data_IF_487480807089
#
_entry.id   IF_487480807089
#
_cell.length_a   1.000
_cell.length_b   1.000
_cell.length_c   1.000
_cell.angle_alpha   90.00
_cell.angle_beta   90.00
_cell.angle_gamma   90.00
#
_symmetry.space_group_name_H-M   'P 1'
#
loop_
_entity.id
_entity.type
_entity.pdbx_description
1 polymer ?
#
# COMPACT_ATOMS: atom_id res chain seq x y z
N UNK A 1 11.84 -13.18 -59.48
CA UNK A 1 12.93 -13.35 -58.55
C UNK A 1 12.25 -12.49 -56.89
N UNK A 2 12.45 -12.64 -55.81
CA UNK A 2 12.64 -13.25 -54.48
C UNK A 2 11.07 -13.19 -53.87
N UNK A 3 10.81 -14.95 -53.47
CA UNK A 3 10.90 -15.45 -52.73
C UNK A 3 11.04 -15.24 -51.04
N UNK A 4 10.18 -14.97 -49.97
CA UNK A 4 10.01 -15.99 -49.11
C UNK A 4 8.76 -15.64 -48.24
N UNK A 5 7.98 -16.23 -48.18
CA UNK A 5 7.62 -17.23 -47.70
C UNK A 5 7.37 -17.15 -45.68
N UNK A 6 6.46 -17.55 -45.06
CA UNK A 6 5.67 -17.75 -44.00
C UNK A 6 6.97 -19.07 -43.00
N UNK A 7 7.37 -18.40 -42.40
CA UNK A 7 7.95 -18.73 -40.91
C UNK A 7 6.53 -18.68 -39.70
N UNK A 8 6.04 -19.97 -39.70
CA UNK A 8 6.31 -20.60 -37.94
C UNK A 8 6.24 -20.19 -37.00
N UNK A 9 5.25 -19.72 -36.08
CA UNK A 9 4.55 -20.79 -35.20
C UNK A 9 5.23 -21.81 -34.52
N UNK A 10 5.29 -22.22 -33.53
CA UNK A 10 6.24 -23.10 -32.65
C UNK A 10 7.20 -22.30 -32.33
N UNK A 11 7.15 -22.41 -30.58
CA UNK A 11 7.61 -22.94 -29.25
C UNK A 11 7.12 -22.54 -28.01
N UNK A 12 6.37 -23.58 -27.79
CA UNK A 12 5.42 -23.65 -26.42
C UNK A 12 7.02 -24.30 -25.03
N UNK A 13 7.50 -23.41 -24.47
CA UNK A 13 7.62 -24.18 -23.30
C UNK A 13 7.48 -23.37 -22.19
N UNK A 14 6.82 -23.66 -20.90
CA UNK A 14 6.53 -23.45 -19.61
C UNK A 14 8.18 -23.57 -19.26
N UNK A 15 8.73 -22.32 -18.54
CA UNK A 15 9.33 -22.54 -17.07
C UNK A 15 8.68 -21.70 -16.07
N UNK A 16 7.86 -21.91 -15.57
CA UNK A 16 7.75 -22.43 -13.87
C UNK A 16 8.51 -22.45 -12.94
N UNK A 17 9.76 -21.72 -12.51
CA UNK A 17 10.49 -22.06 -11.71
C UNK A 17 10.22 -21.30 -10.36
N UNK A 18 9.70 -22.14 -9.57
CA UNK A 18 9.28 -22.04 -8.04
C UNK A 18 10.27 -22.07 -7.13
N UNK A 19 11.86 -21.24 -6.92
CA UNK A 19 12.42 -21.66 -5.94
C UNK A 19 11.85 -21.05 -4.35
N UNK A 20 11.37 -21.92 -3.52
CA UNK A 20 11.90 -21.64 -1.93
C UNK A 20 12.97 -21.23 -1.73
N UNK A 21 13.79 -19.98 -1.16
CA UNK A 21 15.03 -20.01 -0.87
C UNK A 21 14.55 -19.99 0.92
N UNK A 22 14.61 -20.75 1.75
CA UNK A 22 14.65 -20.75 3.17
C UNK A 22 15.71 -21.70 3.77
N UNK A 23 16.71 -21.27 3.54
CA UNK A 23 17.84 -21.19 4.18
C UNK A 23 17.99 -20.42 5.13
N UNK A 24 18.77 -20.40 6.87
CA UNK A 24 19.14 -19.66 7.46
C UNK A 24 18.88 -20.47 8.86
N UNK A 25 19.41 -21.64 8.78
CA UNK A 25 19.89 -22.26 10.11
C UNK A 25 20.55 -21.49 11.30
N UNK A 26 20.18 -22.03 11.58
CA UNK A 26 21.10 -21.31 13.65
C UNK A 26 22.42 -21.69 13.39
N UNK A 27 22.99 -20.43 14.39
CA UNK A 27 24.08 -20.40 15.50
C UNK A 27 24.16 -20.04 16.43
N UNK A 28 23.70 -20.41 17.30
CA UNK A 28 23.98 -19.66 18.44
C UNK A 28 25.32 -19.16 19.01
N UNK A 29 25.41 -17.48 20.17
CA UNK A 29 25.05 -17.54 20.95
C UNK A 29 25.14 -15.95 21.80
N UNK A 30 24.61 -15.95 23.30
CA UNK A 30 25.25 -14.63 23.77
C UNK A 30 23.98 -14.00 23.84
N UNK A 31 23.53 -13.70 25.16
CA UNK A 31 22.37 -12.59 25.37
C UNK A 31 22.93 -11.43 25.57
N UNK A 32 22.03 -10.01 25.81
CA UNK A 32 21.99 -9.61 26.31
C UNK A 32 20.13 -8.88 26.64
N UNK A 33 19.63 -9.23 27.61
CA UNK A 33 18.04 -8.85 27.78
C UNK A 33 17.59 -7.42 27.62
N UNK A 34 16.99 -7.02 26.46
CA UNK A 34 16.16 -5.56 26.56
C UNK A 34 14.83 -5.57 26.07
N UNK A 35 13.84 -5.59 27.44
CA UNK A 35 12.57 -5.57 26.93
C UNK A 35 11.57 -5.08 25.47
N UNK A 36 11.15 -5.55 24.20
CA UNK A 36 10.64 -5.43 23.26
C UNK A 36 9.27 -6.23 23.27
N UNK A 37 8.17 -5.86 23.83
CA UNK A 37 6.83 -6.56 23.35
C UNK A 37 6.92 -7.47 22.14
N UNK A 38 6.08 -9.03 22.29
CA UNK A 38 6.19 -9.56 21.25
C UNK A 38 5.43 -9.35 20.01
N UNK A 39 5.84 -9.41 18.43
CA UNK A 39 5.00 -9.52 17.16
C UNK A 39 5.61 -10.24 16.33
N UNK A 40 4.96 -11.26 16.19
CA UNK A 40 5.12 -11.83 15.31
C UNK A 40 4.97 -11.73 13.84
N UNK A 41 5.72 -10.69 12.70
CA UNK A 41 5.25 -10.39 11.76
C UNK A 41 5.94 -9.19 11.43
N UNK A 42 6.61 -9.46 9.93
CA UNK A 42 7.69 -8.81 8.94
C UNK A 42 7.27 -7.09 9.34
N UNK A 43 8.47 -6.18 9.17
CA UNK A 43 8.24 -4.31 9.40
C UNK A 43 7.35 -3.91 8.81
N UNK A 44 6.57 -3.18 9.57
CA UNK A 44 5.58 -2.48 8.78
C UNK A 44 6.59 -1.75 8.13
N UNK A 45 5.90 -1.12 6.78
CA UNK A 45 5.94 0.15 5.66
C UNK A 45 4.91 0.66 5.16
N UNK A 46 4.69 1.47 4.66
CA UNK A 46 4.01 2.50 3.29
C UNK A 46 4.95 3.25 2.28
N UNK A 47 5.12 3.09 1.21
CA UNK A 47 5.71 3.29 0.17
C UNK A 47 4.85 3.54 -1.07
N UNK A 48 5.03 4.39 -1.87
CA UNK A 48 4.63 5.19 -3.13
C UNK A 48 5.42 5.96 -4.09
N UNK A 49 4.55 6.32 -4.90
CA UNK A 49 5.28 7.46 -5.63
C UNK A 49 4.15 8.99 -5.68
N UNK A 50 4.81 9.73 -5.56
CA UNK A 50 3.76 10.92 -5.40
C UNK A 50 4.32 11.54 -6.77
N UNK A 51 3.40 11.71 -8.21
CA UNK A 51 4.08 12.65 -8.87
C UNK A 51 5.26 12.45 -9.59
N UNK A 52 5.52 10.74 -9.50
CA UNK A 52 6.72 10.00 -9.74
C UNK A 52 7.80 10.05 -8.64
N UNK A 53 7.74 11.05 -7.61
CA UNK A 53 8.72 10.68 -6.52
C UNK A 53 8.54 9.87 -5.37
N UNK A 54 9.96 9.23 -5.45
CA UNK A 54 9.65 8.37 -4.10
C UNK A 54 8.46 8.97 -2.57
N UNK A 55 7.68 8.31 -2.07
CA UNK A 55 7.64 8.30 -1.07
C UNK A 55 7.55 6.80 0.08
N UNK A 56 7.97 7.06 0.97
CA UNK A 56 8.71 6.23 1.71
C UNK A 56 8.19 6.91 3.69
N UNK A 57 7.17 5.57 4.34
CA UNK A 57 7.35 6.55 5.42
C UNK A 57 8.11 6.21 6.75
N UNK A 58 8.06 7.18 7.45
CA UNK A 58 9.39 6.92 8.19
C UNK A 58 9.29 5.89 9.02
N UNK A 59 10.92 5.14 9.53
CA UNK A 59 11.02 4.27 10.26
C UNK A 59 11.99 4.87 11.65
N UNK A 60 12.62 5.67 11.52
CA UNK A 60 13.51 6.55 12.75
C UNK A 60 12.69 8.27 12.61
N UNK A 61 13.27 8.74 13.43
CA UNK A 61 13.22 8.36 15.11
C UNK A 61 12.10 7.74 15.31
N UNK A 62 10.93 7.81 14.63
CA UNK A 62 9.41 7.19 14.64
C UNK A 62 8.79 6.48 13.39
N UNK A 63 8.50 5.03 14.35
CA UNK A 63 7.67 4.66 13.18
C UNK A 63 6.01 5.12 13.13
N UNK A 64 5.89 5.63 11.97
CA UNK A 64 4.67 6.59 11.50
C UNK A 64 3.55 5.65 10.48
N UNK A 65 3.63 4.43 10.70
CA UNK A 65 3.03 3.68 9.96
C UNK A 65 2.29 2.52 11.01
N UNK A 66 0.77 2.17 10.76
CA UNK A 66 -0.02 1.77 11.25
C UNK A 66 -1.69 0.94 10.42
N UNK A 67 -2.59 0.62 11.03
CA UNK A 67 -3.70 0.09 10.62
C UNK A 67 -4.56 -0.17 11.86
N UNK A 68 -6.27 0.14 11.47
CA UNK A 68 -7.16 -0.56 12.61
C UNK A 68 -8.20 -0.92 11.56
N UNK A 69 -8.79 -2.28 11.87
CA UNK A 69 -9.06 -3.14 11.28
C UNK A 69 -10.24 -3.46 12.81
N UNK A 70 -11.71 -2.95 12.32
CA UNK A 70 -13.15 -3.03 13.28
C UNK A 70 -14.41 -2.95 12.93
N UNK A 71 -15.42 -3.13 13.00
CA UNK A 71 -17.19 -2.28 13.10
C UNK A 71 -17.26 -2.16 11.66
N UNK A 72 -17.11 -2.95 10.46
CA UNK A 72 -16.78 -2.90 9.13
C UNK A 72 -15.67 -1.54 8.29
N UNK A 73 -15.37 -0.95 9.55
CA UNK A 73 -13.80 0.08 8.80
C UNK A 73 -12.54 -0.56 8.89
N UNK A 74 -11.92 -0.32 7.60
CA UNK A 74 -10.75 -0.98 7.87
C UNK A 74 -9.64 0.79 7.32
N UNK A 75 -8.81 1.13 8.19
CA UNK A 75 -8.29 2.51 7.89
C UNK A 75 -6.25 1.74 7.46
N UNK A 76 -5.68 2.55 7.35
CA UNK A 76 -4.37 2.34 7.01
C UNK A 76 -3.38 3.93 6.97
N UNK A 77 -2.69 4.02 7.69
CA UNK A 77 -1.62 5.22 6.82
C UNK A 77 0.11 4.46 7.01
N UNK A 78 0.37 6.41 6.75
CA UNK A 78 1.94 5.64 6.33
C UNK A 78 2.36 7.94 5.99
N UNK A 79 3.44 8.01 7.49
CA UNK A 79 3.58 9.10 7.39
C UNK A 79 5.43 9.58 7.40
N UNK A 80 5.93 10.59 6.96
CA UNK A 80 7.30 11.13 6.85
C UNK A 80 7.79 12.11 8.06
N UNK A 81 8.71 12.14 8.45
CA UNK A 81 9.41 12.98 9.59
C UNK A 81 8.93 14.56 8.88
N UNK A 82 9.04 15.22 7.65
CA UNK A 82 8.62 15.88 7.09
C UNK A 82 7.00 16.37 7.06
N UNK A 83 6.16 15.25 7.63
CA UNK A 83 5.07 15.93 7.72
C UNK A 83 4.12 15.69 6.62
N UNK A 84 4.44 14.36 5.48
CA UNK A 84 3.77 14.52 4.48
C UNK A 84 3.04 12.69 5.17
N UNK A 85 1.11 12.76 4.81
CA UNK A 85 1.33 11.12 5.11
C UNK A 85 0.31 11.12 3.75
N UNK A 86 0.49 9.62 3.80
CA UNK A 86 -0.80 9.05 3.10
C UNK A 86 -1.63 8.33 4.13
N UNK A 87 -2.68 8.08 4.03
CA UNK A 87 -3.48 7.01 4.73
C UNK A 87 -5.13 6.84 3.38
N UNK A 88 -5.68 5.64 4.31
CA UNK A 88 -6.86 5.46 3.28
C UNK A 88 -7.96 4.61 4.43
N UNK A 89 -8.83 4.49 3.93
CA UNK A 89 -10.09 4.17 4.91
C UNK A 89 -11.42 3.77 3.77
N UNK A 90 -11.53 1.95 4.11
CA UNK A 90 -12.59 1.63 3.56
C UNK A 90 -13.87 1.09 4.66
N UNK A 91 -14.84 1.53 4.33
CA UNK A 91 -16.35 1.62 4.67
C UNK A 91 -17.08 -0.26 4.05
N UNK A 92 -17.65 -0.42 5.12
CA UNK A 92 -18.06 -1.88 4.67
C UNK A 92 -17.36 -2.88 4.46
N UNK A 93 -16.15 -2.54 5.21
CA UNK A 93 -14.83 -3.91 5.04
C UNK A 93 -15.12 -4.78 5.19
N UNK A 94 -15.22 -5.88 4.12
CA UNK A 94 -15.67 -7.47 4.38
C UNK A 94 -13.67 -8.76 4.22
N UNK A 95 -12.71 -7.85 4.12
CA UNK A 95 -11.58 -8.95 3.93
C UNK A 95 -11.18 -8.24 2.65
N UNK A 96 -9.82 -8.84 2.38
CA UNK A 96 -9.10 -9.02 1.28
C UNK A 96 -10.10 -8.66 0.21
N UNK A 97 -9.88 -7.97 -0.83
CA UNK A 97 -10.93 -7.71 -2.15
C UNK A 97 -9.93 -5.92 -2.48
N UNK A 98 -10.75 -5.50 -3.52
CA UNK A 98 -10.35 -4.45 -4.23
C UNK A 98 -12.00 -3.39 -3.80
N UNK A 99 -11.12 -2.06 -3.27
CA UNK A 99 -12.05 -0.81 -2.62
C UNK A 99 -12.44 -0.14 -3.66
N UNK A 100 -13.13 0.98 -4.23
CA UNK A 100 -13.07 1.59 -5.21
C UNK A 100 -13.04 3.38 -4.22
N UNK A 101 -12.69 4.49 -4.77
CA UNK A 101 -12.75 5.52 -4.41
C UNK A 101 -13.11 6.90 -5.24
N UNK A 102 -13.30 7.64 -5.25
CA UNK A 102 -14.09 8.57 -5.98
C UNK A 102 -14.79 8.83 -7.22
N UNK A 103 -15.59 7.18 -7.40
CA UNK A 103 -16.37 6.73 -7.92
C UNK A 103 -17.92 7.31 -8.17
N UNK A 104 -18.20 7.57 -6.86
CA UNK A 104 -19.69 7.39 -6.75
C UNK A 104 -19.91 8.83 -4.97
N UNK A 105 -21.30 9.56 -5.33
CA UNK A 105 -21.42 10.55 -4.00
C UNK A 105 -21.92 9.64 -2.77
N UNK A 106 -22.33 8.79 -3.13
CA UNK A 106 -22.75 7.51 -1.93
C UNK A 106 -21.05 6.56 -1.10
N UNK A 107 -20.45 6.65 -2.12
CA UNK A 107 -19.20 5.87 -1.44
C UNK A 107 -17.57 6.72 -0.41
N UNK A 108 -18.18 6.36 0.11
CA UNK A 108 -17.90 7.06 1.63
C UNK A 108 -15.88 6.76 1.63
N UNK A 109 -15.76 5.73 0.89
CA UNK A 109 -14.16 5.23 1.01
C UNK A 109 -13.44 6.39 0.30
N UNK A 110 -11.96 6.20 0.99
CA UNK A 110 -11.29 7.28 0.87
C UNK A 110 -10.01 6.92 0.77
N UNK A 111 -9.28 7.57 -0.07
CA UNK A 111 -7.41 8.00 -0.27
C UNK A 111 -7.03 9.45 0.17
N UNK A 112 -5.74 9.80 0.89
CA UNK A 112 -5.37 11.07 1.09
C UNK A 112 -4.28 11.26 1.66
N UNK A 113 -3.53 12.33 0.62
CA UNK A 113 -2.31 12.71 0.49
C UNK A 113 -2.35 14.22 1.19
N UNK A 114 -1.71 14.32 2.39
CA UNK A 114 -1.63 14.92 3.39
C UNK A 114 0.11 15.91 3.55
N UNK A 115 -0.17 16.93 2.98
CA UNK A 115 1.05 17.68 3.27
C UNK A 115 1.40 18.99 4.61
N UNK A 116 1.90 19.04 5.73
CA UNK A 116 1.92 20.42 6.53
C UNK A 116 2.15 21.88 5.44
N UNK A 117 1.70 22.83 5.91
CA UNK A 117 0.83 22.68 7.13
C UNK A 117 -0.42 22.26 6.81
N UNK A 118 -0.74 22.56 5.54
CA UNK A 118 -2.82 22.45 5.53
C UNK A 118 -3.32 22.32 4.38
N UNK A 119 -2.11 21.20 3.38
CA UNK A 119 -2.36 20.84 1.50
C UNK A 119 -3.03 19.23 1.88
N UNK A 120 -4.37 18.99 0.92
CA UNK A 120 -5.14 17.60 1.25
C UNK A 120 -5.34 17.64 -0.33
N UNK A 121 -4.56 16.46 -0.79
CA UNK A 121 -5.24 15.48 -1.80
C UNK A 121 -6.08 14.82 -1.98
N UNK A 122 -7.41 14.49 -2.02
CA UNK A 122 -8.58 13.53 -1.78
C UNK A 122 -9.03 12.82 -2.77
N UNK A 123 -9.05 11.31 -2.55
CA UNK A 123 -10.24 10.69 -3.74
C UNK A 123 -11.51 9.86 -2.79
N UNK A 124 -12.70 10.72 -2.56
CA UNK A 124 -13.62 9.94 -1.91
C UNK A 124 -15.25 10.67 -2.74
N UNK A 125 -16.15 9.81 -2.40
CA UNK A 125 -17.14 10.12 -2.95
C UNK A 125 -17.16 10.28 -4.33
N UNK A 126 -17.54 10.50 -4.99
CA UNK A 126 -16.90 11.39 -5.96
C UNK A 126 -16.13 12.31 -7.21
N UNK A 127 -15.21 12.63 -6.13
CA UNK A 127 -14.17 13.54 -6.30
C UNK A 127 -13.20 12.58 -6.47
N UNK A 128 -12.21 12.90 -7.65
CA UNK A 128 -10.48 11.70 -7.74
C UNK A 128 -11.07 10.59 -8.11
N UNK A 129 -9.99 9.86 -7.90
CA UNK A 129 -10.08 8.41 -8.17
C UNK A 129 -9.18 7.66 -7.49
N UNK A 130 -9.59 6.28 -7.29
CA UNK A 130 -8.51 5.15 -6.58
C UNK A 130 -8.98 3.98 -6.48
N UNK A 131 -7.56 2.92 -6.06
CA UNK A 131 -8.32 1.77 -6.00
C UNK A 131 -7.72 1.16 -4.58
N UNK A 132 -7.54 0.29 -3.46
CA UNK A 132 -7.16 0.26 -2.21
C UNK A 132 -7.65 -1.39 -2.57
N UNK A 133 -6.23 -1.89 -2.50
CA UNK A 133 -6.55 -3.56 -2.86
C UNK A 133 -5.86 -4.24 -1.56
N UNK A 134 -6.31 -4.94 -0.66
CA UNK A 134 -6.21 -5.78 0.66
C UNK A 134 -6.16 -6.71 -0.29
N UNK A 135 -4.71 -7.63 -0.13
CA UNK A 135 -4.24 -9.34 -0.03
C UNK A 135 -4.09 -9.48 0.74
N UNK A 136 -4.00 -9.57 2.26
CA UNK A 136 -3.94 -10.10 3.23
C UNK A 136 -4.61 -9.52 4.49
N UNK A 137 -5.75 -10.20 4.84
CA UNK A 137 -5.65 -9.26 6.31
C UNK A 137 -5.93 -10.88 7.35
N UNK A 138 -4.81 -11.02 8.66
CA UNK A 138 -4.85 -12.40 9.14
C UNK A 138 -5.34 -11.52 10.44
N UNK A 139 -6.15 -10.86 10.85
CA UNK A 139 -6.08 -10.17 12.47
C UNK A 139 -5.71 -9.65 12.78
N UNK A 140 -3.97 -9.46 12.53
CA UNK A 140 -3.00 -8.89 13.18
C UNK A 140 -2.15 -8.31 12.23
N UNK A 141 -2.18 -8.16 11.39
CA UNK A 141 -1.42 -7.51 9.93
C UNK A 141 -2.27 -7.62 8.80
N UNK A 142 -2.40 -6.26 7.96
CA UNK A 142 -3.14 -6.04 6.79
C UNK A 142 -1.80 -5.13 6.17
N UNK A 143 -2.16 -6.27 4.89
CA UNK A 143 -1.25 -6.19 3.56
C UNK A 143 -2.32 -5.61 2.08
N UNK A 144 -1.56 -4.56 1.86
CA UNK A 144 -2.18 -4.38 0.12
C UNK A 144 -1.46 -3.43 -0.58
N UNK A 145 -2.21 -3.26 -1.68
CA UNK A 145 -1.81 -1.55 -2.84
C UNK A 145 -2.46 -0.38 -2.77
N UNK A 146 -2.18 0.40 -3.19
CA UNK A 146 -3.16 1.31 -3.10
C UNK A 146 -2.48 2.13 -4.55
N UNK A 147 -3.24 2.87 -5.45
CA UNK A 147 -3.37 3.95 -5.83
C UNK A 147 -4.28 5.10 -6.38
N UNK A 148 -4.17 6.51 -6.39
CA UNK A 148 -5.13 7.54 -6.41
C UNK A 148 -4.79 8.65 -7.19
N UNK A 149 -5.43 9.47 -7.87
CA UNK A 149 -5.67 10.32 -8.36
C UNK A 149 -6.48 11.31 -7.19
N UNK A 150 -5.54 12.45 -6.63
CA UNK A 150 -6.20 12.77 -5.42
C UNK A 150 -6.49 14.48 -5.65
N UNK A 151 -7.44 15.32 -5.50
CA UNK A 151 -7.99 16.29 -5.68
C UNK A 151 -8.11 17.59 -4.44
N UNK A 152 -7.21 18.45 -4.75
CA UNK A 152 -7.22 19.24 -3.46
C UNK A 152 -8.22 20.43 -3.90
N UNK A 153 -9.30 21.13 -3.27
CA UNK A 153 -10.46 21.41 -3.13
C UNK A 153 -10.50 22.76 -2.83
N UNK A 154 -9.21 23.34 -2.60
CA UNK A 154 -8.47 24.78 -2.02
C UNK A 154 -7.98 25.56 -3.01
N UNK A 155 -7.48 24.76 -4.15
CA UNK A 155 -6.64 25.53 -4.88
C UNK A 155 -6.49 24.74 -6.15
N UNK A 156 -7.43 23.09 -6.55
CA UNK A 156 -8.14 22.68 -7.73
C UNK A 156 -6.96 22.03 -8.52
N UNK A 157 -5.66 21.78 -7.48
CA UNK A 157 -4.36 20.68 -8.24
C UNK A 157 -5.16 19.24 -7.91
N UNK A 158 -4.15 18.49 -8.70
CA UNK A 158 -4.69 17.16 -8.48
C UNK A 158 -2.88 16.29 -7.98
N UNK A 159 -2.66 15.60 -7.71
CA UNK A 159 -1.68 14.48 -7.37
C UNK A 159 -2.02 13.43 -7.72
N UNK A 160 -0.99 12.51 -8.44
CA UNK A 160 -0.93 10.66 -8.72
C UNK A 160 -0.53 10.36 -7.85
N UNK A 161 -0.25 9.43 -6.91
CA UNK A 161 -0.26 8.81 -6.23
C UNK A 161 -0.52 7.45 -6.46
N UNK A 162 1.10 6.46 -7.09
CA UNK A 162 1.00 5.36 -7.79
C UNK A 162 1.86 4.10 -7.20
N UNK A 163 1.87 3.31 -7.17
CA UNK A 163 2.53 1.99 -6.90
C UNK A 163 2.98 1.89 -5.14
N UNK A 164 1.43 1.94 -4.60
CA UNK A 164 1.28 2.29 -3.44
C UNK A 164 1.72 1.05 -2.74
N UNK A 165 2.17 0.23 -1.76
CA UNK A 165 2.18 -0.75 -1.12
C UNK A 165 2.59 -0.58 0.43
N UNK A 166 1.62 -1.14 1.17
CA UNK A 166 2.12 -1.30 2.87
C UNK A 166 1.58 -2.78 3.23
N UNK A 167 1.91 -2.63 4.42
CA UNK A 167 2.22 -3.71 5.49
C UNK A 167 1.99 -2.96 6.53
N UNK A 168 0.83 -3.22 7.47
CA UNK A 168 0.66 -2.21 9.13
C UNK A 168 -0.12 -3.55 9.88
N UNK A 169 0.63 -3.20 11.43
CA UNK A 169 -0.11 -4.27 12.25
C UNK A 169 -0.94 -3.42 12.40
N UNK A 170 -2.26 -4.18 12.91
CA UNK A 170 -3.73 -3.83 13.26
C UNK A 170 -3.59 -3.11 14.87
N UNK A 171 -3.46 -2.44 15.40
CA UNK A 171 -4.20 -1.36 17.00
C UNK A 171 -5.18 -1.88 17.27
#
# INVERSE_FOLDING_TARGET
MKTIKKTIYVTFLCLSVILASCSGDDDNNDGDDDGGTGGTGGTEFLTAKVDGANFEAAQSPAVIVGATSGNGLMTFQGGTNEGKTIRGSVFNYDGAGTYTTGDNITNVNSLSYITLPNNLWNSTFDIGSGTITITSDDGTTIEGTFSFEGFNASDGTTKNITEGSFKAIIE
#
